data_IF_352994901890
#
_entry.id   IF_352994901890
#
_cell.length_a   1.000
_cell.length_b   1.000
_cell.length_c   1.000
_cell.angle_alpha   90.00
_cell.angle_beta   90.00
_cell.angle_gamma   90.00
#
_symmetry.space_group_name_H-M   'P 1'
#
loop_
_entity.id
_entity.type
_entity.pdbx_description
1 polymer ?
#
# COMPACT_ATOMS: atom_id res chain seq x y z
N UNK A 1 -25.55 0.74 10.12
CA UNK A 1 -25.23 0.33 8.47
C UNK A 1 -24.88 1.64 8.07
N UNK A 2 -23.95 2.12 7.96
CA UNK A 2 -23.68 3.54 7.69
C UNK A 2 -22.61 3.18 6.38
N UNK A 3 -23.21 3.78 5.21
CA UNK A 3 -22.51 3.63 4.03
C UNK A 3 -22.42 5.01 4.23
N UNK A 4 -20.07 4.68 3.71
CA UNK A 4 -19.51 6.24 3.65
C UNK A 4 -19.42 6.10 2.16
N UNK A 5 -20.09 6.47 1.25
CA UNK A 5 -19.76 7.34 0.19
C UNK A 5 -18.41 8.01 0.54
N UNK A 6 -17.06 7.92 0.25
CA UNK A 6 -16.45 8.38 -0.48
C UNK A 6 -16.01 8.61 -1.74
N UNK A 7 -16.41 10.02 -2.12
CA UNK A 7 -16.17 10.16 -3.65
C UNK A 7 -15.07 10.52 -3.85
N UNK A 8 -13.67 9.85 -3.90
CA UNK A 8 -12.37 10.76 -3.98
C UNK A 8 -12.42 10.78 -5.48
N UNK A 9 -13.22 12.15 -5.58
CA UNK A 9 -12.45 12.44 -7.63
C UNK A 9 -12.30 13.84 -7.16
N UNK A 10 -11.00 14.38 -7.33
CA UNK A 10 -9.83 15.15 -8.18
C UNK A 10 -9.25 16.13 -7.16
N UNK A 11 -7.94 15.92 -7.31
CA UNK A 11 -6.72 16.63 -7.22
C UNK A 11 -5.29 16.29 -7.10
N UNK A 12 -5.36 16.09 -8.58
CA UNK A 12 -3.90 15.80 -8.39
C UNK A 12 -3.81 16.44 -10.53
N UNK A 13 -3.40 17.43 -9.84
CA UNK A 13 -3.43 18.63 -11.26
C UNK A 13 -1.80 18.85 -10.83
N UNK A 14 -1.02 19.13 -11.88
CA UNK A 14 0.33 19.64 -11.76
C UNK A 14 1.52 19.57 -10.83
N UNK A 15 2.43 18.86 -11.26
CA UNK A 15 3.87 18.32 -11.13
C UNK A 15 4.49 17.80 -11.60
N UNK A 16 5.03 18.12 -13.03
CA UNK A 16 5.91 17.06 -14.40
C UNK A 16 7.25 17.18 -13.71
N UNK A 17 7.69 15.31 -14.00
CA UNK A 17 8.69 14.89 -13.85
C UNK A 17 9.94 15.82 -14.71
N UNK A 18 10.74 16.50 -14.64
CA UNK A 18 11.70 16.88 -15.48
C UNK A 18 12.53 15.63 -16.74
N UNK A 19 12.19 15.91 -17.70
CA UNK A 19 12.70 15.63 -18.74
C UNK A 19 14.43 15.18 -18.56
N UNK A 20 14.93 14.18 -18.63
CA UNK A 20 16.56 13.75 -18.83
C UNK A 20 16.90 12.35 -18.33
N UNK A 21 16.08 11.17 -17.93
CA UNK A 21 16.85 9.55 -17.95
C UNK A 21 16.67 9.01 -18.96
N UNK A 22 17.43 9.05 -19.96
CA UNK A 22 17.01 8.20 -21.19
C UNK A 22 17.45 6.53 -20.41
N UNK A 23 16.08 5.62 -19.99
CA UNK A 23 15.85 4.47 -19.66
C UNK A 23 16.52 3.88 -21.06
N UNK A 24 17.52 3.15 -21.35
CA UNK A 24 18.05 1.87 -21.94
C UNK A 24 17.50 0.89 -22.15
N UNK A 25 16.47 0.26 -22.66
CA UNK A 25 15.43 -1.12 -22.80
C UNK A 25 16.85 -2.02 -23.09
N UNK A 26 17.13 -3.22 -22.39
CA UNK A 26 18.11 -4.00 -22.47
C UNK A 26 17.17 -4.59 -24.04
N UNK A 27 17.64 -5.09 -24.87
CA UNK A 27 17.22 -5.56 -26.37
C UNK A 27 17.68 -6.80 -25.94
N UNK A 28 16.78 -7.62 -25.74
CA UNK A 28 16.62 -8.97 -25.29
C UNK A 28 16.82 -9.63 -26.46
N UNK A 29 17.45 -9.67 -27.60
CA UNK A 29 17.57 -11.06 -28.57
C UNK A 29 16.71 -12.43 -27.92
N UNK A 30 15.98 -12.68 -28.87
CA UNK A 30 15.22 -14.21 -28.69
C UNK A 30 15.19 -14.35 -29.95
N UNK A 31 16.16 -14.87 -30.20
CA UNK A 31 16.26 -16.11 -31.58
C UNK A 31 15.31 -17.42 -31.26
N UNK A 32 13.69 -16.72 -31.88
CA UNK A 32 12.64 -17.64 -32.18
C UNK A 32 13.44 -18.57 -33.64
N UNK A 33 14.51 -19.64 -33.68
CA UNK A 33 14.44 -20.30 -34.35
C UNK A 33 13.42 -21.19 -35.18
N UNK A 34 12.78 -20.94 -36.24
CA UNK A 34 11.69 -21.75 -36.72
C UNK A 34 11.71 -23.28 -37.18
N UNK A 35 11.55 -24.27 -36.85
CA UNK A 35 12.09 -25.50 -36.92
C UNK A 35 10.36 -25.55 -36.91
N UNK A 36 10.17 -26.06 -38.32
CA UNK A 36 8.68 -26.74 -39.38
C UNK A 36 9.29 -27.83 -39.44
N UNK A 37 8.98 -28.89 -38.86
CA UNK A 37 9.17 -30.39 -38.39
C UNK A 37 7.83 -30.97 -39.18
N UNK A 38 7.28 -30.68 -40.45
CA UNK A 38 6.25 -31.37 -41.11
C UNK A 38 6.38 -32.79 -41.17
N UNK A 39 5.94 -33.86 -39.87
CA UNK A 39 5.66 -34.87 -40.22
C UNK A 39 4.74 -35.47 -40.11
N UNK A 40 3.59 -35.45 -41.58
CA UNK A 40 2.68 -36.04 -41.74
C UNK A 40 3.04 -37.62 -42.02
N UNK A 41 2.43 -38.60 -40.43
CA UNK A 41 2.55 -40.20 -40.01
C UNK A 41 1.23 -40.36 -39.95
N UNK A 42 0.12 -40.86 -40.72
CA UNK A 42 -0.87 -41.59 -41.21
C UNK A 42 -0.40 -42.65 -41.11
N UNK A 43 -0.98 -43.19 -39.54
CA UNK A 43 -1.29 -45.06 -39.09
C UNK A 43 -2.10 -45.50 -38.19
N UNK A 44 -3.41 -45.16 -39.09
CA UNK A 44 -4.39 -45.86 -38.95
C UNK A 44 -3.43 -47.34 -38.20
N UNK A 45 -4.10 -47.54 -37.02
CA UNK A 45 -4.38 -48.89 -36.59
C UNK A 45 -4.69 -48.93 -35.06
N UNK A 46 -6.12 -49.44 -35.30
CA UNK A 46 -7.27 -49.59 -34.38
C UNK A 46 -6.67 -51.05 -33.56
N UNK A 47 -6.14 -50.66 -32.06
CA UNK A 47 -6.00 -51.89 -31.40
C UNK A 47 -6.11 -51.13 -29.77
N UNK A 48 -6.83 -52.54 -29.16
CA UNK A 48 -7.39 -52.44 -27.87
C UNK A 48 -7.00 -51.67 -26.93
N UNK A 49 -8.68 -51.12 -26.70
CA UNK A 49 -9.01 -50.95 -24.92
C UNK A 49 -8.72 -52.04 -24.00
N UNK A 50 -7.29 -51.65 -23.85
CA UNK A 50 -7.41 -52.68 -22.62
C UNK A 50 -7.46 -51.00 -21.20
N UNK A 51 -8.23 -52.04 -20.28
CA UNK A 51 -8.50 -51.06 -19.50
C UNK A 51 -7.03 -51.76 -18.69
N UNK A 52 -6.24 -49.89 -19.05
CA UNK A 52 -5.29 -49.63 -17.78
C UNK A 52 -5.85 -49.10 -16.74
N UNK A 53 -6.01 -49.59 -15.72
CA UNK A 53 -6.47 -48.88 -14.43
C UNK A 53 -5.57 -47.73 -13.86
N UNK A 54 -5.93 -46.51 -13.85
CA UNK A 54 -4.84 -45.21 -13.67
C UNK A 54 -4.95 -45.43 -11.97
N UNK A 55 -4.37 -46.36 -11.42
CA UNK A 55 -4.41 -46.52 -9.79
C UNK A 55 -3.19 -46.56 -9.03
N UNK A 56 -2.00 -45.51 -9.60
CA UNK A 56 -1.04 -45.75 -8.83
C UNK A 56 -0.46 -44.12 -8.60
N UNK A 57 -0.98 -43.10 -9.63
CA UNK A 57 -0.33 -42.04 -9.61
C UNK A 57 -0.82 -41.35 -8.44
N UNK A 58 -1.87 -41.58 -7.51
CA UNK A 58 -2.35 -41.10 -6.27
C UNK A 58 -1.50 -40.67 -5.15
N UNK A 59 -0.11 -41.82 -5.37
CA UNK A 59 0.62 -41.94 -4.02
C UNK A 59 1.88 -40.83 -4.21
N UNK A 60 2.18 -40.49 -5.56
CA UNK A 60 3.20 -39.51 -6.10
C UNK A 60 3.02 -38.25 -5.28
N UNK A 61 1.16 -37.78 -5.74
CA UNK A 61 0.95 -37.02 -4.73
C UNK A 61 1.21 -36.44 -3.58
N UNK A 62 0.85 -37.72 -2.47
CA UNK A 62 1.01 -37.41 -1.37
C UNK A 62 2.22 -36.73 -0.79
N UNK A 63 3.67 -36.92 -1.33
CA UNK A 63 4.71 -36.63 -0.74
C UNK A 63 5.63 -35.56 -1.50
N UNK A 64 4.68 -35.00 -2.36
CA UNK A 64 5.11 -33.65 -3.21
C UNK A 64 4.47 -32.54 -2.17
N UNK A 65 2.84 -32.94 -1.70
CA UNK A 65 2.25 -31.82 -0.96
C UNK A 65 3.06 -31.70 0.85
N UNK A 66 3.78 -32.77 1.15
CA UNK A 66 4.36 -32.48 2.77
C UNK A 66 6.01 -31.60 2.03
N UNK A 67 6.32 -31.74 1.28
CA UNK A 67 7.62 -30.95 0.52
C UNK A 67 7.70 -29.55 0.44
N UNK A 68 6.19 -29.14 -0.24
CA UNK A 68 5.65 -27.92 -0.59
C UNK A 68 5.23 -27.21 1.39
N UNK A 69 4.22 -28.14 1.71
CA UNK A 69 4.26 -28.00 3.19
C UNK A 69 4.88 -27.34 3.96
N UNK A 70 6.26 -27.92 3.98
CA UNK A 70 7.16 -27.46 5.24
C UNK A 70 8.34 -26.34 4.44
N UNK A 71 7.83 -25.56 3.25
CA UNK A 71 8.84 -24.49 2.83
C UNK A 71 6.79 -23.47 2.91
N UNK A 72 5.82 -23.62 2.39
CA UNK A 72 4.86 -23.20 2.73
C UNK A 72 4.56 -22.34 3.90
N UNK A 73 4.41 -23.32 4.42
CA UNK A 73 4.20 -23.00 6.08
C UNK A 73 4.92 -21.80 6.72
N UNK A 74 6.32 -21.97 7.16
CA UNK A 74 6.95 -21.03 7.43
C UNK A 74 6.94 -19.48 6.35
N UNK A 75 6.96 -19.75 5.35
CA UNK A 75 6.76 -18.28 4.45
C UNK A 75 5.21 -17.67 4.80
N UNK A 76 4.28 -18.29 4.49
CA UNK A 76 3.25 -17.78 5.29
C UNK A 76 3.03 -17.29 6.67
N UNK A 77 4.08 -18.19 7.49
CA UNK A 77 3.95 -17.29 8.89
C UNK A 77 4.89 -16.10 8.85
N UNK A 78 5.99 -15.90 8.12
CA UNK A 78 6.34 -14.93 7.84
C UNK A 78 5.69 -13.90 7.11
N UNK A 79 5.09 -14.00 6.40
CA UNK A 79 3.73 -12.78 5.41
C UNK A 79 2.66 -12.29 6.38
N UNK A 80 2.20 -13.40 7.53
CA UNK A 80 1.19 -13.12 8.21
C UNK A 80 2.14 -12.40 9.76
N UNK A 81 3.46 -12.64 9.51
CA UNK A 81 3.73 -11.91 10.90
C UNK A 81 3.85 -10.17 10.55
N UNK A 82 4.60 -10.39 9.27
CA UNK A 82 5.31 -8.48 8.59
C UNK A 82 3.57 -7.68 8.54
N UNK A 83 2.75 -8.51 8.12
CA UNK A 83 1.59 -8.28 7.99
C UNK A 83 1.29 -7.55 9.03
N UNK A 84 0.92 -8.08 10.10
CA UNK A 84 0.34 -8.00 11.76
C UNK A 84 1.07 -6.45 11.67
N UNK A 85 2.61 -7.04 11.91
CA UNK A 85 3.38 -5.70 12.38
C UNK A 85 3.63 -4.47 11.39
N UNK A 86 3.18 -4.72 10.25
CA UNK A 86 2.59 -3.34 9.53
C UNK A 86 1.11 -2.56 9.74
N UNK A 87 0.26 -3.61 10.08
CA UNK A 87 -0.95 -3.51 10.55
C UNK A 87 -1.32 -2.34 12.23
N UNK A 88 -0.11 -3.47 13.01
CA UNK A 88 0.02 -2.48 14.20
C UNK A 88 0.56 -1.42 13.86
N UNK A 89 2.07 -1.03 13.44
CA UNK A 89 2.84 0.09 12.92
C UNK A 89 1.65 1.18 12.48
N UNK A 90 0.68 0.98 11.41
CA UNK A 90 -0.26 2.11 11.00
C UNK A 90 -1.38 2.08 11.99
N UNK A 91 -1.61 1.91 12.44
CA UNK A 91 -2.85 1.72 14.02
C UNK A 91 -2.12 2.68 14.97
N UNK A 92 -0.87 2.20 15.07
CA UNK A 92 0.12 3.02 15.84
C UNK A 92 0.52 4.51 15.55
N UNK A 93 0.71 4.60 14.39
CA UNK A 93 1.00 5.99 13.59
C UNK A 93 -0.73 7.12 13.36
N UNK A 94 -1.21 6.25 13.49
CA UNK A 94 -2.90 6.14 12.97
C UNK A 94 -3.49 7.44 14.39
N UNK A 95 -3.33 6.82 15.27
CA UNK A 95 -3.54 7.38 16.95
C UNK A 95 -2.80 8.45 17.10
N UNK A 96 -1.55 8.26 16.81
CA UNK A 96 -0.38 9.23 16.99
C UNK A 96 -0.91 10.68 16.60
N UNK A 97 -1.33 10.45 14.95
CA UNK A 97 -1.39 11.85 14.49
C UNK A 97 -3.15 12.35 14.57
N UNK A 98 -3.78 11.23 15.07
CA UNK A 98 -5.08 11.93 14.59
C UNK A 98 -5.45 13.46 16.08
N UNK A 99 -4.48 12.86 17.40
CA UNK A 99 -4.96 13.74 18.63
C UNK A 99 -4.16 15.29 18.15
N UNK A 100 -2.97 15.30 17.44
CA UNK A 100 -2.46 16.60 17.00
C UNK A 100 -3.60 17.75 16.16
N UNK A 101 -3.50 16.61 15.38
CA UNK A 101 -4.71 17.13 14.04
C UNK A 101 -5.64 17.75 14.54
N UNK A 102 -6.62 17.12 15.18
CA UNK A 102 -8.11 17.65 16.10
C UNK A 102 -7.82 19.01 16.83
N UNK A 103 -6.37 18.90 17.68
CA UNK A 103 -6.07 20.23 18.34
C UNK A 103 -5.78 21.76 17.71
N UNK A 104 -5.46 20.85 16.21
CA UNK A 104 -5.56 22.18 15.94
C UNK A 104 -6.34 22.57 14.84
N UNK A 105 -7.15 21.52 14.41
CA UNK A 105 -8.61 21.95 13.83
C UNK A 105 -9.37 22.81 15.17
N UNK A 106 -9.48 22.76 15.89
CA UNK A 106 -9.92 22.92 17.28
C UNK A 106 -9.77 24.44 17.21
N UNK A 107 -8.41 24.31 17.19
CA UNK A 107 -7.57 25.61 17.84
C UNK A 107 -7.88 26.85 16.53
N UNK A 108 -7.26 26.53 15.30
CA UNK A 108 -8.18 27.44 14.07
C UNK A 108 -9.37 28.16 14.27
N UNK A 109 -10.08 26.94 14.27
CA UNK A 109 -11.66 27.36 14.60
C UNK A 109 -11.48 28.37 15.50
N UNK A 110 -11.34 28.15 16.45
CA UNK A 110 -11.67 29.09 17.80
C UNK A 110 -10.76 30.73 17.40
N UNK A 111 -9.17 30.56 16.55
CA UNK A 111 -8.73 31.48 16.21
C UNK A 111 -9.81 32.36 14.91
N UNK A 112 -10.51 32.07 13.90
CA UNK A 112 -11.37 32.35 13.47
C UNK A 112 -12.23 33.30 13.19
N UNK A 113 -12.97 32.47 14.88
CA UNK A 113 -14.03 33.33 15.59
C UNK A 113 -13.79 34.28 16.98
N UNK A 114 -12.37 34.85 16.45
CA UNK A 114 -11.58 36.02 17.11
C UNK A 114 -11.73 35.80 18.45
N UNK A 115 -11.55 34.45 19.30
CA UNK A 115 -11.35 34.15 20.38
C UNK A 115 -10.64 32.83 21.31
N UNK A 116 -9.10 32.79 20.11
CA UNK A 116 -8.38 31.88 20.80
C UNK A 116 -8.67 31.64 22.54
N UNK A 117 -9.06 31.07 22.62
CA UNK A 117 -9.19 31.13 24.66
C UNK A 117 -7.95 30.74 25.34
N UNK A 118 -6.77 29.94 24.46
CA UNK A 118 -5.80 29.26 25.10
C UNK A 118 -4.45 29.10 23.83
N UNK A 119 -3.52 29.42 24.09
CA UNK A 119 -1.84 28.72 23.31
C UNK A 119 -2.19 27.09 22.76
N UNK A 120 -2.03 26.84 22.05
CA UNK A 120 -2.11 25.63 21.00
C UNK A 120 -0.28 24.66 21.53
N UNK A 121 -1.03 23.78 22.25
CA UNK A 121 0.51 22.73 22.96
C UNK A 121 0.29 21.67 22.62
N UNK A 122 1.15 21.34 21.65
CA UNK A 122 1.48 19.88 21.61
C UNK A 122 2.09 19.30 22.27
N UNK A 123 2.37 17.58 22.10
CA UNK A 123 3.55 17.27 23.12
C UNK A 123 4.76 16.94 22.85
N UNK A 124 5.72 17.15 22.89
CA UNK A 124 7.12 17.52 22.62
C UNK A 124 7.35 15.91 21.83
N UNK A 125 8.16 16.57 20.77
CA UNK A 125 8.74 15.26 19.36
C UNK A 125 7.76 15.22 18.71
N UNK A 126 6.40 16.09 19.19
CA UNK A 126 5.40 15.67 17.91
C UNK A 126 5.80 16.84 16.22
N UNK A 127 6.04 15.95 14.87
CA UNK A 127 6.18 16.66 13.98
C UNK A 127 5.55 17.98 13.46
N UNK A 128 4.39 17.99 14.60
CA UNK A 128 3.60 19.61 14.01
C UNK A 128 3.72 20.76 15.56
N UNK A 129 4.91 20.71 16.14
CA UNK A 129 5.57 21.52 16.56
C UNK A 129 5.95 22.84 15.96
N UNK A 130 6.18 23.00 15.07
CA UNK A 130 6.79 23.88 14.13
C UNK A 130 5.40 24.72 13.67
N UNK A 131 4.14 24.01 13.18
CA UNK A 131 3.36 24.85 12.93
C UNK A 131 2.56 25.22 14.03
N UNK A 132 2.13 24.17 15.62
CA UNK A 132 1.32 25.14 16.54
C UNK A 132 2.37 26.61 16.66
N UNK A 133 3.90 26.30 16.55
CA UNK A 133 4.17 27.66 17.23
C UNK A 133 3.70 28.89 16.02
N UNK A 134 4.11 28.24 14.98
CA UNK A 134 3.57 29.36 13.71
C UNK A 134 2.06 29.90 13.98
N UNK A 135 1.42 29.25 14.09
CA UNK A 135 -0.12 29.19 14.70
C UNK A 135 -0.70 30.48 16.18
N UNK A 136 0.31 30.06 16.78
CA UNK A 136 0.39 30.62 18.05
C UNK A 136 0.93 31.76 17.89
N UNK A 137 2.12 32.01 16.92
CA UNK A 137 2.29 34.03 16.56
C UNK A 137 1.24 34.41 16.04
N UNK A 138 0.53 33.75 14.62
CA UNK A 138 -0.24 34.47 14.13
C UNK A 138 -1.34 34.92 14.81
N UNK A 139 -2.06 34.48 15.67
CA UNK A 139 -3.11 34.26 16.88
C UNK A 139 -2.51 35.70 17.92
N UNK A 140 -1.53 35.50 18.25
CA UNK A 140 -0.99 37.05 19.41
C UNK A 140 -1.01 38.07 17.86
N UNK A 141 -0.28 38.04 17.24
CA UNK A 141 -0.07 39.02 16.18
C UNK A 141 -1.72 39.99 15.55
N UNK A 142 -2.73 38.33 15.79
CA UNK A 142 -4.06 38.90 15.19
C UNK A 142 -4.98 39.92 16.60
N UNK A 143 -4.46 39.34 17.97
CA UNK A 143 -4.90 39.92 19.12
C UNK A 143 -4.32 41.35 19.41
N UNK A 144 -3.40 41.59 18.79
CA UNK A 144 -2.58 42.59 18.85
C UNK A 144 -3.12 43.55 18.17
N UNK A 145 -3.69 43.50 16.50
CA UNK A 145 -4.59 44.15 15.81
C UNK A 145 -5.34 44.76 16.34
N UNK A 146 -6.48 43.59 16.84
CA UNK A 146 -7.65 44.12 17.46
C UNK A 146 -7.72 45.30 18.74
N UNK A 147 -6.81 45.39 19.58
CA UNK A 147 -6.20 45.67 20.62
C UNK A 147 -6.03 47.25 20.03
N UNK A 148 -5.29 47.75 19.19
CA UNK A 148 -4.95 48.85 18.63
C UNK A 148 -5.85 49.52 17.41
N UNK A 149 -7.19 49.52 17.58
CA UNK A 149 -8.06 49.97 16.44
C UNK A 149 -7.50 51.66 15.72
#
# INVERSE_FOLDING_TARGET
MLSLDLDFQGAISGGGPDAGETFELPTHETDAELETGLETGSETAASSSEGHAPMNDALGSQEQWRTFARVAVPLVLVFAMQFALTMLGGIVLSHRLFGPIERIEIFVNELLHGRPKRKLSLREGDRFMQLATSLNTLAARLESQERNP
#
